data_IF_949973976086
#
_entry.id   IF_949973976086
#
_cell.length_a   1.000
_cell.length_b   1.000
_cell.length_c   1.000
_cell.angle_alpha   90.00
_cell.angle_beta   90.00
_cell.angle_gamma   90.00
#
_symmetry.space_group_name_H-M   'P 1'
#
loop_
_entity.id
_entity.type
_entity.pdbx_description
1 polymer ?
#
# COMPACT_ATOMS: atom_id res chain seq x y z
N UNK A 1 -9.74 -1.79 2.83
CA UNK A 1 -8.53 -1.61 2.00
C UNK A 1 -8.44 -2.31 0.73
N UNK A 2 -8.53 -2.42 -0.67
CA UNK A 2 -8.25 -2.83 -1.95
C UNK A 2 -7.27 -2.24 -2.37
N UNK A 3 -6.27 -3.39 -2.86
CA UNK A 3 -4.75 -3.47 -3.73
C UNK A 3 -5.25 -3.92 -5.05
N UNK A 4 -4.82 -3.71 -5.80
CA UNK A 4 -4.74 -4.53 -7.68
C UNK A 4 -6.02 -4.22 -8.45
N UNK A 5 -6.75 -2.98 -8.18
CA UNK A 5 -8.16 -2.36 -8.59
C UNK A 5 -7.76 -2.92 -10.63
N UNK A 6 -6.82 -2.14 -11.25
CA UNK A 6 -6.37 -2.60 -12.13
C UNK A 6 -7.01 -1.08 -12.81
N UNK A 7 -8.08 -0.47 -12.22
CA UNK A 7 -8.81 0.38 -13.25
C UNK A 7 -8.14 1.88 -13.10
N UNK A 8 -8.06 3.29 -13.83
CA UNK A 8 -7.90 4.20 -13.84
C UNK A 8 -9.31 4.84 -13.08
N UNK A 9 -9.44 6.26 -12.51
CA UNK A 9 -10.05 6.35 -11.52
C UNK A 9 -11.47 6.96 -12.36
N UNK A 10 -11.81 6.91 -13.29
CA UNK A 10 -13.03 7.59 -14.38
C UNK A 10 -13.68 6.56 -14.42
N UNK A 11 -13.05 5.41 -14.71
CA UNK A 11 -13.96 4.39 -14.82
C UNK A 11 -13.71 3.30 -13.89
N UNK A 12 -13.31 3.25 -12.25
CA UNK A 12 -13.96 2.89 -11.01
C UNK A 12 -15.25 2.77 -10.91
N UNK A 13 -15.92 1.65 -10.44
CA UNK A 13 -17.32 1.29 -10.14
C UNK A 13 -18.25 2.22 -8.89
N UNK A 14 -17.63 3.48 -9.15
CA UNK A 14 -18.02 4.41 -7.66
C UNK A 14 -19.79 4.15 -7.35
N UNK A 15 -20.76 4.38 -8.55
CA UNK A 15 -21.86 4.14 -8.02
C UNK A 15 -22.31 2.77 -7.51
N UNK A 16 -21.82 1.76 -8.21
CA UNK A 16 -22.08 0.45 -7.74
C UNK A 16 -21.91 0.81 -5.97
N UNK A 17 -20.38 1.31 -5.51
CA UNK A 17 -20.46 1.06 -4.02
C UNK A 17 -20.95 1.81 -3.33
N UNK A 18 -21.34 2.96 -3.81
CA UNK A 18 -21.89 4.15 -3.27
C UNK A 18 -23.74 3.62 -2.72
N UNK A 19 -24.08 2.58 -3.95
CA UNK A 19 -24.99 1.91 -4.08
C UNK A 19 -25.40 0.69 -2.69
N UNK A 20 -23.82 0.37 -2.33
CA UNK A 20 -23.95 -0.77 -1.40
C UNK A 20 -23.88 0.65 0.11
N UNK A 21 -23.92 1.76 -0.19
CA UNK A 21 -24.31 2.78 1.50
C UNK A 21 -22.56 2.48 1.61
N UNK A 22 -21.59 2.37 0.83
CA UNK A 22 -19.99 2.85 1.33
C UNK A 22 -19.58 3.91 0.81
N UNK A 23 -18.73 4.85 1.51
CA UNK A 23 -18.03 5.42 0.91
C UNK A 23 -16.22 4.84 0.17
N UNK A 24 -16.23 5.29 -0.80
CA UNK A 24 -14.73 5.16 -1.55
C UNK A 24 -13.96 6.26 -2.15
N UNK A 25 -12.66 6.14 -1.89
CA UNK A 25 -11.16 6.47 -1.98
C UNK A 25 -10.22 5.37 -2.84
N UNK A 26 -9.67 6.51 -3.76
CA UNK A 26 -9.51 5.50 -4.76
C UNK A 26 -8.25 6.12 -5.40
N UNK A 27 -7.46 5.86 -5.62
CA UNK A 27 -6.34 6.36 -6.65
C UNK A 27 -5.40 5.03 -7.50
N UNK A 28 -6.54 5.09 -8.98
CA UNK A 28 -6.11 4.08 -9.92
C UNK A 28 -5.41 4.39 -11.04
N UNK A 29 -5.10 3.20 -11.49
CA UNK A 29 -4.19 3.49 -12.61
C UNK A 29 -4.66 2.19 -13.39
N UNK A 30 -4.62 2.42 -15.42
CA UNK A 30 -5.28 1.81 -16.02
C UNK A 30 -4.16 0.22 -16.07
N UNK A 31 -4.33 -0.69 -16.08
CA UNK A 31 -4.07 -2.13 -16.25
C UNK A 31 -3.40 -2.66 -15.60
N UNK A 32 -3.07 -1.69 -14.38
CA UNK A 32 -1.57 -2.02 -13.63
C UNK A 32 -1.82 -1.15 -11.73
N UNK A 33 -1.57 -1.87 -10.81
CA UNK A 33 -1.91 -1.27 -9.64
C UNK A 33 -3.18 -0.53 -9.35
N UNK A 34 -2.93 0.42 -8.50
CA UNK A 34 -4.54 0.39 -8.24
C UNK A 34 -4.90 0.31 -6.70
N UNK A 35 -5.23 1.56 -5.39
CA UNK A 35 -5.58 1.43 -4.46
C UNK A 35 -6.39 1.96 -3.93
N UNK A 36 -7.31 1.27 -2.94
CA UNK A 36 -8.77 1.91 -2.66
C UNK A 36 -9.05 1.78 -1.09
N UNK A 37 -9.49 2.69 -0.44
CA UNK A 37 -10.23 2.81 0.66
C UNK A 37 -11.71 2.20 0.55
N UNK A 38 -12.43 1.29 1.22
CA UNK A 38 -14.19 1.54 1.06
C UNK A 38 -14.16 1.38 2.54
N UNK A 39 -15.40 2.43 2.80
CA UNK A 39 -15.59 2.68 4.61
C UNK A 39 -17.24 2.75 4.25
N UNK A 40 -17.46 2.21 5.58
CA UNK A 40 -19.10 2.81 6.42
C UNK A 40 -19.00 4.41 6.48
N UNK A 41 -18.04 4.40 7.17
CA UNK A 41 -17.95 6.37 7.50
C UNK A 41 -17.07 7.12 6.58
N UNK A 42 -17.80 8.42 6.49
CA UNK A 42 -16.95 9.32 5.88
C UNK A 42 -15.55 9.52 6.29
N UNK A 43 -14.32 9.78 5.52
CA UNK A 43 -13.11 9.58 5.81
C UNK A 43 -12.51 10.66 5.81
N UNK A 44 -11.36 11.50 6.25
CA UNK A 44 -10.84 12.53 6.01
C UNK A 44 -9.54 12.63 5.50
N UNK A 45 -8.69 14.05 5.25
CA UNK A 45 -7.16 14.26 4.38
C UNK A 45 -6.78 13.33 3.80
N UNK A 46 -7.90 12.47 2.80
CA UNK A 46 -7.24 12.09 1.97
C UNK A 46 -6.22 12.06 0.93
N UNK A 47 -5.18 11.14 1.12
CA UNK A 47 -4.02 11.41 0.47
C UNK A 47 -3.01 9.99 -0.51
N UNK A 48 -2.45 10.46 -1.48
CA UNK A 48 -1.67 9.33 -2.49
C UNK A 48 -0.25 9.86 -2.56
N UNK A 49 0.08 10.67 -1.88
CA UNK A 49 1.78 11.68 -1.92
C UNK A 49 2.04 11.39 -0.97
N UNK A 50 2.36 10.81 -0.04
CA UNK A 50 2.99 10.76 1.43
C UNK A 50 4.27 10.69 0.98
N UNK A 51 5.06 10.40 0.39
CA UNK A 51 6.34 10.84 -0.16
C UNK A 51 6.40 10.81 -2.04
N UNK A 52 7.51 11.07 -2.20
CA UNK A 52 7.46 11.00 -3.86
C UNK A 52 7.73 9.59 -4.44
N UNK A 53 6.88 9.67 -5.04
CA UNK A 53 7.11 7.73 -5.77
C UNK A 53 8.10 8.69 -7.31
N UNK A 54 8.85 7.77 -7.62
CA UNK A 54 9.88 7.77 -9.12
C UNK A 54 8.80 7.18 -9.99
N UNK A 55 8.07 6.95 -10.35
CA UNK A 55 7.24 6.12 -11.22
C UNK A 55 5.95 6.66 -11.49
N UNK A 56 5.36 7.94 -10.30
CA UNK A 56 4.16 7.70 -10.25
C UNK A 56 3.34 6.57 -10.13
N UNK A 57 3.22 6.08 -9.24
CA UNK A 57 2.73 4.43 -9.29
C UNK A 57 1.30 4.63 -8.35
N UNK A 58 0.74 3.80 -8.66
CA UNK A 58 -0.99 4.26 -7.77
C UNK A 58 -0.85 2.96 -6.85
N UNK A 59 0.16 3.08 -5.76
CA UNK A 59 0.31 2.00 -4.70
C UNK A 59 0.04 2.93 -3.69
N UNK A 60 -0.43 3.81 -3.18
CA UNK A 60 -0.80 4.46 -1.69
C UNK A 60 -1.59 5.29 -1.56
N UNK A 61 -2.82 5.04 -0.68
CA UNK A 61 -3.89 5.91 -0.47
C UNK A 61 -4.00 5.95 1.24
N UNK A 62 -3.78 7.14 1.76
CA UNK A 62 -4.00 7.28 3.14
C UNK A 62 -5.25 7.92 3.71
N UNK A 63 -5.83 7.69 4.50
CA UNK A 63 -7.31 8.61 5.19
C UNK A 63 -7.09 8.81 6.82
N UNK A 64 -7.59 9.85 7.63
CA UNK A 64 -8.08 9.65 8.83
C UNK A 64 -8.97 9.11 9.10
N UNK A 65 -9.43 8.38 10.13
CA UNK A 65 -10.48 8.09 10.64
C UNK A 65 -10.78 8.29 12.04
N UNK A 66 -11.76 9.27 12.42
CA UNK A 66 -11.97 9.35 13.95
C UNK A 66 -12.49 8.39 14.11
N UNK A 67 -11.79 7.65 15.88
CA UNK A 67 -12.70 6.38 16.60
C UNK A 67 -12.42 7.07 18.17
N UNK A 68 -13.58 7.12 18.45
CA UNK A 68 -13.67 7.72 20.01
C UNK A 68 -12.69 9.04 20.38
N UNK A 69 -12.09 9.26 21.42
CA UNK A 69 -10.47 10.03 21.26
C UNK A 69 -9.86 10.32 20.46
N UNK A 70 -9.52 9.37 19.23
CA UNK A 70 -8.35 9.34 18.72
C UNK A 70 -8.83 9.97 16.99
N UNK A 71 -7.42 10.22 16.43
CA UNK A 71 -7.65 10.35 15.20
C UNK A 71 -6.67 9.34 14.87
N UNK A 72 -7.06 8.53 13.87
CA UNK A 72 -6.71 7.29 13.31
C UNK A 72 -6.04 7.25 11.72
N UNK A 73 -4.97 7.30 11.74
CA UNK A 73 -4.31 7.50 10.22
C UNK A 73 -4.43 5.92 9.43
N UNK A 74 -4.98 5.28 8.45
CA UNK A 74 -5.24 4.33 7.58
C UNK A 74 -4.19 4.39 7.01
N UNK A 75 -3.55 3.96 7.01
CA UNK A 75 -2.16 3.57 5.49
C UNK A 75 -2.49 2.26 4.67
N UNK A 76 -3.33 2.19 3.59
CA UNK A 76 -3.23 0.95 2.39
C UNK A 76 -2.38 1.10 1.70
N UNK A 77 -1.19 0.45 1.07
CA UNK A 77 -0.20 0.15 0.69
C UNK A 77 -0.56 -1.31 -0.48
N UNK A 78 -0.05 -1.11 -1.88
CA UNK A 78 0.52 -1.88 -2.88
C UNK A 78 2.42 -1.78 -2.82
N UNK A 79 2.55 -2.81 -2.29
CA UNK A 79 4.28 -2.14 -2.62
C UNK A 79 4.63 -3.07 -3.90
N UNK A 80 5.40 -2.13 -4.20
CA UNK A 80 6.67 -3.10 -5.69
C UNK A 80 6.80 -4.68 -5.36
N UNK A 81 6.68 -5.63 -5.87
CA UNK A 81 6.48 -6.89 -6.40
C UNK A 81 8.17 -6.93 -6.48
N UNK A 82 8.77 -6.26 -7.01
CA UNK A 82 10.28 -6.32 -7.75
C UNK A 82 11.09 -7.57 -8.19
N UNK A 83 10.30 -8.49 -8.89
CA UNK A 83 10.53 -9.38 -9.94
C UNK A 83 10.98 -9.32 -10.96
N UNK A 84 11.88 -9.70 -12.21
CA UNK A 84 12.73 -10.40 -11.65
C UNK A 84 13.56 -9.29 -10.75
N UNK A 85 14.61 -10.36 -9.65
CA UNK A 85 15.33 -9.78 -8.77
C UNK A 85 16.81 -8.76 -9.79
N UNK A 86 17.49 -9.28 -10.43
CA UNK A 86 18.64 -8.74 -11.50
C UNK A 86 18.01 -7.31 -12.16
N UNK A 87 16.74 -6.63 -11.60
CA UNK A 87 16.09 -5.59 -12.91
C UNK A 87 16.47 -4.60 -11.40
N UNK A 88 15.65 -3.48 -12.46
CA UNK A 88 15.59 -2.31 -12.07
C UNK A 88 14.59 -1.98 -11.12
N UNK A 89 13.39 -3.40 -11.12
CA UNK A 89 12.13 -3.41 -10.57
C UNK A 89 12.79 -3.77 -8.98
N UNK A 90 13.80 -4.30 -8.77
CA UNK A 90 14.15 -4.50 -7.04
C UNK A 90 14.81 -3.47 -6.57
N UNK A 91 15.21 -2.21 -7.09
CA UNK A 91 16.14 -1.38 -7.15
C UNK A 91 15.00 -0.55 -6.61
N UNK A 92 14.04 -0.65 -7.37
CA UNK A 92 12.56 0.06 -7.37
C UNK A 92 11.80 0.00 -6.38
N UNK A 93 11.56 -1.57 -5.99
CA UNK A 93 11.02 -1.78 -4.41
C UNK A 93 11.57 -1.29 -3.24
N UNK A 94 13.29 -1.40 -3.11
CA UNK A 94 14.05 -1.16 -2.48
C UNK A 94 13.59 -0.06 -2.04
N UNK A 95 14.13 1.06 -3.05
CA UNK A 95 13.83 2.43 -2.79
C UNK A 95 12.57 2.93 -2.00
N UNK A 96 11.33 2.68 -2.69
CA UNK A 96 10.03 2.42 -2.39
C UNK A 96 9.77 2.19 -0.78
N UNK A 97 10.35 0.79 -0.56
CA UNK A 97 10.17 0.34 0.99
C UNK A 97 10.64 1.31 1.91
N UNK A 98 11.87 2.06 1.44
CA UNK A 98 12.87 3.15 2.24
C UNK A 98 12.35 4.58 2.78
N UNK A 99 11.71 4.47 0.83
CA UNK A 99 11.18 5.69 1.43
C UNK A 99 9.60 5.90 2.08
N UNK A 100 8.83 4.52 2.29
CA UNK A 100 7.98 3.90 2.89
C UNK A 100 8.04 4.39 4.86
N UNK A 101 9.54 3.89 4.88
CA UNK A 101 9.97 3.90 6.17
C UNK A 101 10.34 5.28 6.64
N UNK A 102 11.22 5.68 6.17
CA UNK A 102 11.32 7.12 6.14
C UNK A 102 10.03 8.05 6.80
N UNK A 103 9.40 7.70 5.71
CA UNK A 103 7.73 8.71 5.88
C UNK A 103 7.39 8.03 7.69
N UNK A 104 7.28 7.18 7.66
CA UNK A 104 6.24 6.24 8.67
C UNK A 104 7.04 6.76 9.95
N UNK A 105 8.46 6.95 9.79
CA UNK A 105 8.94 7.27 11.24
C UNK A 105 8.81 8.61 11.59
N UNK A 106 8.53 9.66 10.87
CA UNK A 106 8.19 10.96 10.81
C UNK A 106 6.31 10.60 11.09
N UNK A 107 5.59 10.28 10.23
CA UNK A 107 4.18 10.36 10.93
C UNK A 107 3.98 9.33 12.37
N UNK A 108 4.77 8.67 12.48
CA UNK A 108 4.59 8.00 13.85
C UNK A 108 5.31 8.89 15.12
N UNK A 109 5.98 10.16 14.52
CA UNK A 109 6.52 11.29 16.05
C UNK A 109 4.88 12.39 15.98
N UNK A 110 4.09 12.28 15.09
CA UNK A 110 3.19 13.24 14.79
C UNK A 110 1.68 12.34 15.47
N UNK A 111 1.68 11.65 15.22
CA UNK A 111 0.35 10.70 15.43
C UNK A 111 1.24 9.49 15.84
N UNK A 112 0.52 8.33 17.09
CA UNK A 112 1.04 6.90 17.43
C UNK A 112 0.16 5.77 17.21
N UNK A 113 -1.50 6.65 16.36
CA UNK A 113 -2.36 5.66 16.24
C UNK A 113 -2.22 5.91 14.33
N UNK A 114 -1.61 4.67 14.14
CA UNK A 114 -1.35 4.37 12.71
C UNK A 114 -1.94 3.23 12.55
N UNK A 115 -2.87 2.99 11.58
CA UNK A 115 -3.20 1.47 11.14
C UNK A 115 -2.27 1.71 9.31
N UNK A 116 -1.46 0.66 9.06
CA UNK A 116 -0.81 0.27 8.12
C UNK A 116 -1.35 -1.20 7.82
N UNK A 117 -1.64 -1.44 6.59
CA UNK A 117 -2.25 -2.78 5.47
C UNK A 117 -2.10 -2.74 4.01
N UNK A 118 -2.52 -3.61 3.79
CA UNK A 118 -2.31 -4.14 2.47
C UNK A 118 -1.34 -4.96 2.32
N UNK A 119 -0.82 -5.15 0.69
CA UNK A 119 -0.36 -5.95 0.05
C UNK A 119 1.16 -5.35 -0.12
N UNK A 120 2.26 -6.32 1.38
CA UNK A 120 3.57 -5.84 1.28
C UNK A 120 4.43 -6.57 0.35
N UNK A 121 4.07 -7.53 -0.21
CA UNK A 121 5.27 -8.23 -1.04
C UNK A 121 6.09 -8.74 -1.01
N UNK A 122 6.07 -9.10 0.53
CA UNK A 122 7.51 -9.14 1.24
C UNK A 122 6.89 -10.67 2.17
N UNK A 123 7.66 -11.99 2.04
CA UNK A 123 7.64 -12.98 2.91
C UNK A 123 8.64 -12.92 4.10
N UNK A 124 8.09 -12.53 5.43
CA UNK A 124 9.09 -11.85 6.51
C UNK A 124 9.70 -13.29 7.15
N UNK A 125 9.19 -14.25 7.17
CA UNK A 125 9.81 -16.04 7.40
C UNK A 125 9.48 -16.61 7.09
N UNK A 126 10.04 -17.96 7.06
CA UNK A 126 10.47 -18.91 6.33
C UNK A 126 8.93 -19.73 6.34
N UNK A 127 8.47 -19.51 7.51
CA UNK A 127 6.86 -19.91 7.90
C UNK A 127 5.78 -19.90 7.12
N UNK A 128 6.04 -18.34 6.52
CA UNK A 128 4.84 -17.40 6.07
C UNK A 128 4.54 -18.32 4.22
N UNK A 129 5.18 -19.09 3.77
CA UNK A 129 5.46 -19.84 2.87
C UNK A 129 5.68 -21.12 3.17
N UNK A 130 4.42 -21.83 1.77
CA UNK A 130 4.45 -23.20 1.76
C UNK A 130 6.10 -24.00 1.25
N UNK A 131 6.67 -23.92 0.72
CA UNK A 131 7.99 -24.23 0.49
C UNK A 131 8.73 -23.30 0.01
N UNK A 132 9.57 -22.59 1.29
CA UNK A 132 10.87 -21.51 0.95
C UNK A 132 11.79 -21.84 0.34
N UNK A 133 12.17 -23.24 -0.11
CA UNK A 133 13.09 -23.24 -1.46
C UNK A 133 12.93 -22.52 -2.32
N UNK A 134 11.46 -22.40 -3.19
CA UNK A 134 11.18 -22.16 -4.20
C UNK A 134 11.52 -20.99 -4.26
N UNK A 135 11.41 -19.92 -3.25
CA UNK A 135 11.38 -17.97 -2.96
C UNK A 135 12.57 -17.85 -2.73
N UNK A 136 14.14 -18.90 -2.81
CA UNK A 136 15.01 -17.89 -2.36
C UNK A 136 15.44 -16.91 -2.95
N UNK A 137 15.27 -17.19 -4.66
CA UNK A 137 15.51 -16.33 -5.46
C UNK A 137 14.72 -15.07 -5.73
N UNK A 138 13.27 -15.59 -5.31
CA UNK A 138 12.26 -14.21 -5.30
C UNK A 138 12.89 -13.04 -4.46
N UNK A 139 12.32 -11.97 -5.60
CA UNK A 139 12.55 -10.37 -4.53
C UNK A 139 11.62 -10.24 -3.06
N UNK A 140 10.95 -11.00 -3.13
CA UNK A 140 9.64 -11.09 -1.75
C UNK A 140 10.74 -11.65 -0.82
N UNK A 141 11.58 -12.63 -0.34
CA UNK A 141 12.01 -13.43 -0.14
C UNK A 141 13.77 -13.21 0.15
N UNK A 142 14.05 -11.91 -0.10
CA UNK A 142 15.37 -11.42 -0.08
C UNK A 142 15.62 -10.83 1.14
N UNK A 143 16.83 -11.33 2.10
CA UNK A 143 16.97 -10.83 3.39
C UNK A 143 17.00 -9.07 3.27
N UNK A 144 17.63 -8.31 2.05
CA UNK A 144 17.96 -7.17 2.20
C UNK A 144 16.47 -6.39 2.72
N UNK A 145 15.14 -7.13 2.40
CA UNK A 145 13.87 -6.19 2.25
C UNK A 145 13.00 -7.09 3.44
N UNK A 146 13.21 -8.11 3.85
CA UNK A 146 12.74 -9.02 5.39
C UNK A 146 13.42 -8.59 6.41
N UNK A 147 14.60 -7.70 6.32
CA UNK A 147 15.24 -7.26 7.95
C UNK A 147 15.04 -5.59 7.76
N UNK A 148 14.35 -5.18 6.95
CA UNK A 148 13.68 -3.50 7.48
C UNK A 148 12.70 -3.17 8.30
#
# INVERSE_FOLDING_TARGET
>A
MIQETKTPDNTYPYDDINNLKYENYVFGQKSYNGVAIISKKKLSNIKNDIFKDKLNQSRIITADVKHKSKNIQIINIYTPNGNPVDTDKYDYKIYWLDSLIKKLKKLLKENENIIIGGDFNIIPAAEDVHNPKNYENDALFRLEIRKK
#
